data_IF_806356049622
#
_entry.id   IF_806356049622
#
_cell.length_a   1.000
_cell.length_b   1.000
_cell.length_c   1.000
_cell.angle_alpha   90.00
_cell.angle_beta   90.00
_cell.angle_gamma   90.00
#
_symmetry.space_group_name_H-M   'P 1'
#
loop_
_entity.id
_entity.type
_entity.pdbx_description
1 polymer ?
#
# COMPACT_ATOMS: atom_id res chain seq x y z
N UNK A 1 80.81 -23.91 10.63
CA UNK A 1 79.32 -24.12 11.15
C UNK A 1 78.97 -23.27 11.80
N UNK A 2 78.98 -21.90 11.20
CA UNK A 2 78.61 -20.57 12.13
C UNK A 2 77.39 -19.75 11.51
N UNK A 3 78.03 -20.31 10.03
CA UNK A 3 76.74 -18.87 8.52
C UNK A 3 75.51 -19.71 8.44
N UNK A 4 75.34 -21.17 8.64
CA UNK A 4 74.05 -21.74 8.55
C UNK A 4 73.22 -22.04 9.06
N UNK A 5 73.35 -21.23 10.80
CA UNK A 5 72.42 -20.69 11.31
C UNK A 5 72.10 -19.27 11.49
N UNK A 6 72.81 -18.54 10.31
CA UNK A 6 72.41 -16.55 10.90
C UNK A 6 71.37 -16.58 9.62
N UNK A 7 71.40 -17.66 8.60
CA UNK A 7 70.84 -17.39 7.41
C UNK A 7 69.17 -18.08 7.86
N UNK A 8 69.07 -19.03 8.31
CA UNK A 8 67.74 -19.72 8.86
C UNK A 8 67.13 -19.27 10.22
N UNK A 9 67.56 -18.07 10.95
CA UNK A 9 67.09 -16.95 11.98
C UNK A 9 66.57 -15.81 11.21
N UNK A 10 67.12 -15.77 9.75
CA UNK A 10 66.82 -14.08 9.29
C UNK A 10 65.25 -14.65 8.12
N UNK A 11 65.62 -15.69 7.89
CA UNK A 11 64.75 -16.62 7.16
C UNK A 11 63.10 -17.00 7.69
N UNK A 12 63.08 -16.87 8.97
CA UNK A 12 61.90 -16.99 10.34
C UNK A 12 61.62 -15.79 10.75
N UNK A 13 62.26 -14.84 10.58
CA UNK A 13 61.96 -13.14 11.05
C UNK A 13 61.27 -12.73 9.78
N UNK A 14 61.20 -13.07 8.39
CA UNK A 14 60.32 -12.67 7.53
C UNK A 14 59.55 -13.10 7.47
N UNK A 15 59.08 -14.44 8.35
CA UNK A 15 58.11 -15.13 7.66
C UNK A 15 56.53 -14.81 8.70
N UNK A 16 56.82 -14.12 9.67
CA UNK A 16 56.21 -13.89 11.10
C UNK A 16 55.99 -12.56 10.84
N UNK A 17 56.12 -11.46 9.63
CA UNK A 17 55.88 -10.04 9.70
C UNK A 17 54.90 -10.29 8.33
N UNK A 18 54.17 -11.24 7.90
CA UNK A 18 53.05 -10.86 6.60
C UNK A 18 51.87 -10.53 7.98
N UNK A 19 52.17 -9.26 8.08
CA UNK A 19 51.09 -8.63 8.51
C UNK A 19 49.89 -8.64 7.34
N UNK A 20 48.96 -9.21 8.08
CA UNK A 20 47.58 -9.50 7.15
C UNK A 20 47.14 -7.23 7.36
N UNK A 21 47.15 -6.94 6.08
CA UNK A 21 46.70 -5.62 5.89
C UNK A 21 45.25 -5.89 5.23
N UNK A 22 44.95 -6.41 6.53
CA UNK A 22 43.03 -6.06 5.61
C UNK A 22 43.59 -4.66 4.82
N UNK A 23 42.94 -4.51 3.79
CA UNK A 23 42.43 -3.50 3.19
C UNK A 23 41.31 -3.06 3.58
N UNK A 24 41.10 -1.98 3.98
CA UNK A 24 40.01 -1.30 4.47
C UNK A 24 38.83 -1.53 3.17
N UNK A 25 37.85 -2.08 3.48
CA UNK A 25 36.25 -2.00 2.89
C UNK A 25 35.47 -0.84 3.31
N UNK A 26 34.94 -0.37 2.27
CA UNK A 26 33.74 0.21 2.21
C UNK A 26 32.13 -0.36 1.57
N UNK A 27 31.33 -0.73 2.87
CA UNK A 27 30.02 -1.46 2.34
C UNK A 27 28.82 -0.72 2.96
N UNK A 28 28.07 0.01 2.69
CA UNK A 28 26.70 0.06 3.25
C UNK A 28 25.68 -0.42 2.83
N UNK A 29 25.07 -0.69 3.76
CA UNK A 29 23.40 -1.41 3.10
C UNK A 29 21.83 -1.17 3.88
N UNK A 30 21.35 -1.38 2.97
CA UNK A 30 20.21 -1.27 3.38
C UNK A 30 19.32 -2.50 3.40
N UNK A 31 18.33 -2.86 4.11
CA UNK A 31 17.07 -4.22 3.83
C UNK A 31 16.14 -3.41 4.48
N UNK A 32 14.81 -4.47 3.48
CA UNK A 32 13.33 -4.18 3.50
C UNK A 32 12.56 -4.04 4.93
N UNK A 33 13.60 -4.69 6.13
CA UNK A 33 13.19 -4.37 7.52
C UNK A 33 13.61 -3.21 8.24
N UNK A 34 14.77 -2.62 7.36
CA UNK A 34 14.97 -1.45 7.94
C UNK A 34 14.12 0.01 7.42
N UNK A 35 13.16 -0.26 6.85
CA UNK A 35 12.49 0.70 6.51
C UNK A 35 10.96 0.34 7.11
N UNK A 36 10.62 1.38 7.91
CA UNK A 36 9.67 1.57 9.08
C UNK A 36 8.65 2.68 8.77
N UNK A 37 7.86 2.97 9.29
CA UNK A 37 7.01 3.76 9.05
C UNK A 37 6.65 4.64 10.79
N UNK A 38 5.87 5.52 10.93
CA UNK A 38 6.02 6.10 12.20
C UNK A 38 4.42 5.77 12.88
N UNK A 39 3.30 5.03 12.02
CA UNK A 39 2.12 5.11 12.95
C UNK A 39 1.79 3.60 11.77
N UNK A 40 0.89 2.97 12.95
CA UNK A 40 -0.03 1.74 12.16
C UNK A 40 -1.08 1.55 13.01
N UNK A 41 -2.64 1.20 12.71
CA UNK A 41 -2.66 1.58 11.27
C UNK A 41 -1.88 2.40 10.96
N UNK A 42 -2.06 2.41 8.85
CA UNK A 42 -1.77 3.61 8.45
C UNK A 42 -3.32 4.49 8.04
N UNK A 43 -3.25 5.48 8.39
CA UNK A 43 -4.39 6.57 7.72
C UNK A 43 -4.39 6.83 6.45
N UNK A 44 -5.42 7.13 5.52
CA UNK A 44 -5.37 7.77 4.49
C UNK A 44 -5.20 9.04 4.81
N UNK A 45 -4.26 9.87 4.08
CA UNK A 45 -4.24 11.09 4.09
C UNK A 45 -3.26 11.80 5.39
N UNK A 46 -2.99 11.36 6.40
CA UNK A 46 -2.15 11.11 7.61
C UNK A 46 -0.54 11.30 6.69
N UNK A 47 0.00 12.08 7.97
CA UNK A 47 1.46 12.64 8.08
C UNK A 47 2.22 11.80 8.98
N UNK A 48 2.80 10.82 8.22
CA UNK A 48 3.90 9.86 9.61
C UNK A 48 5.29 10.00 8.98
N UNK A 49 6.23 9.95 9.51
CA UNK A 49 7.59 9.54 9.20
C UNK A 49 7.91 8.10 8.61
N UNK A 50 8.73 8.56 7.65
CA UNK A 50 9.63 6.94 6.98
C UNK A 50 10.83 7.27 7.43
N UNK A 51 11.02 6.25 7.93
CA UNK A 51 12.35 5.87 8.03
C UNK A 51 13.55 4.69 7.28
N UNK A 52 14.73 5.43 7.25
CA UNK A 52 15.58 4.22 6.76
C UNK A 52 16.72 4.01 7.93
N UNK A 53 16.62 2.73 8.21
CA UNK A 53 18.30 2.21 8.77
C UNK A 53 19.33 1.89 8.39
N UNK A 54 20.33 2.70 8.02
CA UNK A 54 21.13 2.12 7.30
C UNK A 54 22.25 1.79 8.02
N UNK A 55 23.13 0.21 7.63
CA UNK A 55 23.85 0.11 7.71
C UNK A 55 25.30 -0.27 7.76
N UNK A 56 26.51 -0.18 8.00
CA UNK A 56 27.90 0.10 7.59
C UNK A 56 28.49 -1.45 7.97
N UNK A 57 28.98 -2.31 6.92
CA UNK A 57 29.25 -3.39 6.67
C UNK A 57 30.76 -3.58 6.41
N UNK A 58 31.58 -2.32 6.32
CA UNK A 58 32.74 -1.96 5.72
C UNK A 58 33.26 -1.47 7.21
N UNK A 59 34.70 -1.19 7.03
CA UNK A 59 35.70 -0.75 8.07
C UNK A 59 35.99 1.10 7.77
N UNK A 60 35.29 1.66 7.08
CA UNK A 60 35.75 2.76 7.22
C UNK A 60 34.41 3.76 6.88
N UNK A 61 34.88 5.21 7.52
CA UNK A 61 33.68 6.14 8.04
C UNK A 61 33.58 6.31 6.76
N UNK A 62 31.66 6.29 6.44
CA UNK A 62 31.46 6.45 5.13
C UNK A 62 30.01 7.59 5.13
N UNK A 63 30.36 8.93 4.24
CA UNK A 63 29.11 9.81 3.98
C UNK A 63 28.58 9.57 2.82
N UNK A 64 27.25 9.76 2.80
CA UNK A 64 26.47 9.64 1.45
C UNK A 64 24.87 10.28 1.88
N UNK A 65 24.17 9.69 0.84
CA UNK A 65 22.71 10.18 0.70
C UNK A 65 21.87 9.00 0.31
N UNK A 66 20.65 8.80 1.53
CA UNK A 66 19.92 8.34 1.34
C UNK A 66 18.72 8.95 0.52
N UNK A 67 17.85 8.50 -0.85
CA UNK A 67 17.12 8.55 -1.18
C UNK A 67 15.89 8.12 -0.85
N UNK A 68 14.46 8.26 -1.07
CA UNK A 68 13.20 7.49 -1.05
C UNK A 68 12.10 7.92 -1.95
N UNK A 69 11.43 6.95 -2.53
CA UNK A 69 10.74 6.87 -3.75
C UNK A 69 9.25 5.98 -3.66
N UNK A 70 8.72 6.51 -4.13
CA UNK A 70 7.18 5.92 -4.61
C UNK A 70 6.83 5.98 -6.32
N UNK A 71 6.78 4.58 -6.50
CA UNK A 71 7.31 4.12 -7.70
C UNK A 71 8.71 4.97 -8.43
N UNK A 72 8.17 5.58 -9.58
CA UNK A 72 9.35 6.66 -9.97
C UNK A 72 9.42 8.14 -9.48
N UNK A 73 8.56 8.46 -8.89
CA UNK A 73 8.30 9.56 -7.90
C UNK A 73 9.23 9.85 -6.59
N UNK A 74 9.98 10.60 -6.78
CA UNK A 74 10.91 11.16 -5.05
C UNK A 74 10.18 11.54 -4.14
N UNK A 75 10.15 10.87 -2.68
CA UNK A 75 9.53 11.28 -1.29
C UNK A 75 10.77 12.10 -0.60
N UNK A 76 10.10 13.54 -0.71
CA UNK A 76 11.01 14.48 -0.19
C UNK A 76 12.45 14.53 -0.49
N UNK A 77 13.45 15.42 -0.09
CA UNK A 77 14.64 15.18 -0.59
C UNK A 77 15.18 14.60 0.17
N UNK A 78 16.57 14.09 -0.79
CA UNK A 78 17.51 13.14 -0.23
C UNK A 78 18.39 13.24 1.43
N UNK A 79 18.19 12.39 1.96
CA UNK A 79 18.87 12.18 3.19
C UNK A 79 20.26 12.30 3.40
N UNK A 80 20.64 13.39 4.04
CA UNK A 80 22.13 13.03 4.25
C UNK A 80 23.07 11.87 5.15
N UNK A 81 23.70 10.95 5.23
CA UNK A 81 24.20 9.82 5.94
C UNK A 81 25.43 9.84 5.98
N UNK A 82 25.77 9.74 7.32
CA UNK A 82 27.77 10.05 8.08
C UNK A 82 27.55 8.62 8.73
N UNK A 83 27.96 7.30 8.55
CA UNK A 83 28.02 5.91 9.38
C UNK A 83 29.54 6.08 9.48
N UNK A 84 29.85 5.73 11.00
CA UNK A 84 31.27 5.24 11.09
C UNK A 84 31.79 4.00 10.85
N UNK A 85 32.90 3.78 10.72
CA UNK A 85 33.08 2.17 10.68
C UNK A 85 32.98 0.67 11.97
N UNK A 86 32.62 1.60 12.70
CA UNK A 86 32.20 0.76 14.42
C UNK A 86 30.98 1.29 14.49
N UNK A 87 30.15 2.47 14.15
CA UNK A 87 28.85 2.28 14.09
C UNK A 87 28.42 1.20 13.58
N UNK A 88 27.16 0.54 14.44
CA UNK A 88 26.09 -0.83 13.32
C UNK A 88 25.40 -0.20 12.57
N UNK A 89 24.63 1.06 12.14
CA UNK A 89 23.53 1.45 12.18
C UNK A 89 23.50 3.26 12.19
N UNK A 90 22.78 4.06 11.25
CA UNK A 90 22.27 5.48 11.24
C UNK A 90 21.02 5.47 10.69
N UNK A 91 20.28 6.27 11.33
CA UNK A 91 18.33 6.22 10.81
C UNK A 91 18.49 7.38 10.33
N UNK A 92 18.29 7.25 9.12
CA UNK A 92 17.45 8.82 8.25
C UNK A 92 15.85 8.60 8.32
N UNK A 93 15.39 9.75 8.25
CA UNK A 93 13.85 9.84 8.00
C UNK A 93 13.31 11.40 6.85
N UNK A 94 12.13 10.90 6.42
CA UNK A 94 11.10 12.13 5.25
C UNK A 94 9.71 11.84 6.15
N UNK A 95 9.35 13.31 5.93
CA UNK A 95 8.22 13.18 6.35
C UNK A 95 7.26 12.73 4.52
N UNK A 96 6.08 11.90 5.42
CA UNK A 96 5.54 11.46 4.00
C UNK A 96 3.89 10.93 4.34
N UNK A 97 3.13 11.61 3.27
CA UNK A 97 1.53 11.35 3.33
C UNK A 97 1.19 9.91 2.81
N UNK A 98 0.79 9.85 3.70
CA UNK A 98 -0.03 8.13 3.42
C UNK A 98 -1.11 8.89 1.94
N UNK A 99 -0.98 7.73 1.06
CA UNK A 99 -1.60 7.81 0.16
C UNK A 99 -2.71 6.79 -0.32
N UNK A 100 -3.74 7.07 -0.74
CA UNK A 100 -4.88 6.29 -1.19
C UNK A 100 -4.23 5.26 -1.57
N UNK A 101 -4.89 3.89 -0.63
CA UNK A 101 -4.26 2.88 -1.91
C UNK A 101 -3.27 1.89 -1.50
N UNK A 102 -3.04 0.64 -1.50
CA UNK A 102 -1.73 -0.36 -1.49
C UNK A 102 -0.76 0.97 -1.86
N UNK A 103 0.36 0.34 -0.93
CA UNK A 103 2.24 1.44 -1.90
C UNK A 103 2.96 0.26 -1.10
N UNK A 104 4.54 0.51 -1.92
CA UNK A 104 5.74 0.09 -0.85
C UNK A 104 6.25 1.81 -1.17
N UNK A 105 7.95 1.41 -0.75
CA UNK A 105 8.59 2.44 -0.56
C UNK A 105 9.80 2.00 -1.30
N UNK A 106 10.55 2.18 -2.18
CA UNK A 106 11.90 2.39 -2.57
C UNK A 106 13.06 3.35 -1.58
N UNK A 107 13.85 2.64 -1.29
CA UNK A 107 15.07 3.26 -0.56
C UNK A 107 16.10 2.92 -1.69
N UNK A 108 17.09 4.21 -1.78
CA UNK A 108 18.93 4.03 -2.42
C UNK A 108 19.73 4.57 -1.49
N UNK A 109 20.54 3.94 -1.18
CA UNK A 109 21.74 4.39 -0.94
C UNK A 109 22.54 5.16 -2.02
N UNK A 110 22.94 6.25 -2.27
CA UNK A 110 23.91 7.27 -3.29
C UNK A 110 25.22 8.14 -2.81
N UNK A 111 25.63 8.41 -4.03
CA UNK A 111 26.82 9.21 -3.64
C UNK A 111 27.89 8.99 -2.54
N UNK A 112 28.09 7.81 -1.89
CA UNK A 112 29.10 7.49 -1.33
C UNK A 112 30.69 8.08 -1.52
N UNK A 113 31.12 8.22 -0.06
CA UNK A 113 32.54 8.98 -0.20
C UNK A 113 33.39 8.48 1.33
N UNK A 114 34.41 7.93 0.91
CA UNK A 114 34.71 7.03 0.00
C UNK A 114 33.40 6.16 -0.97
N UNK A 115 33.64 5.68 -2.08
CA UNK A 115 32.45 5.37 -2.98
C UNK A 115 32.40 3.72 -2.16
N UNK A 116 30.97 3.39 -2.53
CA UNK A 116 30.99 1.92 -1.92
C UNK A 116 31.25 0.44 -2.73
N UNK A 117 31.80 -0.34 -2.34
CA UNK A 117 32.00 -1.62 -2.66
C UNK A 117 31.13 -2.74 -2.98
N UNK A 118 29.95 -2.85 -2.60
CA UNK A 118 28.98 -3.24 -2.85
C UNK A 118 27.91 -2.98 -3.26
N UNK A 119 27.20 -2.51 -4.18
CA UNK A 119 26.13 -2.23 -4.76
C UNK A 119 24.42 -2.94 -4.81
N UNK A 120 25.00 -3.89 -4.49
CA UNK A 120 23.75 -5.72 -4.51
C UNK A 120 23.40 -4.85 -3.20
N UNK A 121 23.13 -4.21 -2.00
CA UNK A 121 22.54 -3.87 -1.00
C UNK A 121 22.35 -2.27 -0.87
N UNK A 122 23.10 -1.44 -1.54
CA UNK A 122 22.35 -0.58 -1.71
C UNK A 122 20.82 0.12 -2.10
N UNK A 123 20.00 -0.50 -2.77
CA UNK A 123 19.05 -0.29 -3.00
C UNK A 123 17.94 -1.58 -1.97
N UNK A 124 16.89 -0.89 -1.79
CA UNK A 124 15.71 -1.88 -1.24
C UNK A 124 14.56 -1.30 -1.49
N UNK A 125 13.49 -2.68 -1.42
CA UNK A 125 12.14 -2.16 -1.51
C UNK A 125 11.10 -2.68 -0.69
N UNK A 126 10.16 -2.06 -0.09
CA UNK A 126 9.04 -2.79 1.21
C UNK A 126 8.37 -3.91 0.62
N UNK A 127 7.87 -4.32 1.37
CA UNK A 127 6.62 -4.89 1.29
C UNK A 127 5.44 -4.13 1.18
N UNK A 128 4.51 -4.54 0.75
CA UNK A 128 2.80 -3.32 0.35
C UNK A 128 2.53 -3.60 1.82
N UNK A 129 2.28 -1.95 1.92
CA UNK A 129 1.57 -1.27 3.04
C UNK A 129 0.23 -0.89 2.41
N UNK A 130 -0.84 -1.72 2.89
CA UNK A 130 -2.19 -1.41 3.03
C UNK A 130 -2.96 -0.33 3.66
N UNK A 131 -2.70 1.17 3.44
CA UNK A 131 -3.77 1.94 4.83
C UNK A 131 -5.70 1.98 4.39
N UNK A 132 -5.52 2.12 5.37
CA UNK A 132 -7.33 2.44 6.04
C UNK A 132 -7.71 3.60 5.61
N UNK A 133 -9.11 3.74 5.95
CA UNK A 133 -9.51 4.96 5.77
C UNK A 133 -10.46 5.22 7.12
N UNK A 134 -10.09 6.11 7.59
CA UNK A 134 -10.54 6.40 9.08
C UNK A 134 -10.71 8.01 9.13
N UNK A 135 -12.18 8.62 8.63
CA UNK A 135 -12.05 10.05 8.19
C UNK A 135 -12.04 11.02 9.75
N UNK A 136 -12.97 10.82 11.08
CA UNK A 136 -12.78 10.72 11.82
C UNK A 136 -11.82 10.60 13.05
N UNK A 137 -11.37 9.53 12.44
CA UNK A 137 -9.88 9.25 13.96
C UNK A 137 -10.57 8.79 14.79
N UNK A 138 -11.50 8.05 14.94
CA UNK A 138 -12.55 7.48 16.39
C UNK A 138 -11.38 6.17 16.65
N UNK A 139 -10.98 5.50 15.30
CA UNK A 139 -10.80 4.41 15.08
C UNK A 139 -11.13 2.96 14.75
N UNK A 140 -12.59 3.54 14.33
CA UNK A 140 -13.35 3.14 13.22
C UNK A 140 -12.96 2.66 11.87
N UNK A 141 -13.40 1.85 11.22
CA UNK A 141 -12.58 2.31 9.17
C UNK A 141 -14.19 2.44 8.97
N UNK A 142 -13.73 3.69 8.02
CA UNK A 142 -15.58 4.23 7.45
C UNK A 142 -16.14 2.99 6.85
N UNK A 143 -15.54 1.74 6.58
CA UNK A 143 -16.38 0.51 5.64
C UNK A 143 -17.06 -0.15 6.53
N UNK A 144 -16.78 0.16 8.33
CA UNK A 144 -17.13 -0.55 9.27
C UNK A 144 -18.05 0.44 10.37
N UNK A 145 -17.97 1.97 9.77
CA UNK A 145 -18.37 3.03 10.80
C UNK A 145 -19.99 3.46 10.50
N UNK A 146 -20.63 3.33 11.64
CA UNK A 146 -21.97 3.42 11.88
C UNK A 146 -22.31 5.17 11.50
N UNK A 147 -21.15 6.18 12.15
CA UNK A 147 -21.16 7.38 11.57
C UNK A 147 -19.99 7.98 10.97
N UNK A 148 -19.62 7.74 9.90
CA UNK A 148 -17.99 7.62 9.26
C UNK A 148 -16.95 8.87 8.84
N UNK A 149 -17.90 10.10 9.57
CA UNK A 149 -17.54 11.80 10.03
C UNK A 149 -17.55 12.52 10.94
N UNK A 150 -18.18 11.47 12.34
CA UNK A 150 -18.54 11.95 13.68
C UNK A 150 -18.36 10.84 14.38
N UNK A 151 -16.99 11.13 15.18
CA UNK A 151 -16.13 10.10 16.10
C UNK A 151 -17.12 9.69 17.15
N UNK A 152 -17.39 8.15 17.40
CA UNK A 152 -18.52 7.72 17.68
C UNK A 152 -17.88 6.24 18.19
N UNK A 153 -16.99 6.16 18.54
CA UNK A 153 -15.89 4.41 18.88
C UNK A 153 -16.73 3.48 18.96
N UNK A 154 -17.61 3.76 20.19
CA UNK A 154 -18.56 2.70 20.88
C UNK A 154 -20.05 2.15 19.96
N UNK A 155 -19.80 3.27 18.38
CA UNK A 155 -20.56 1.99 17.37
C UNK A 155 -22.41 2.18 18.36
N UNK A 156 -23.04 2.87 18.83
CA UNK A 156 -24.66 2.85 19.08
C UNK A 156 -24.97 3.22 18.44
N UNK A 157 -25.92 2.12 17.91
CA UNK A 157 -26.93 2.72 17.06
C UNK A 157 -28.43 2.05 17.66
N UNK A 158 -29.09 2.22 18.68
CA UNK A 158 -30.32 2.07 18.89
C UNK A 158 -31.57 1.45 18.13
N UNK A 159 -31.87 1.64 17.22
CA UNK A 159 -33.03 1.30 16.59
C UNK A 159 -32.09 0.03 15.27
N UNK A 160 -31.22 0.28 15.21
CA UNK A 160 -30.43 -0.88 14.70
C UNK A 160 -30.74 -0.98 12.76
N UNK A 161 -30.57 0.60 12.24
CA UNK A 161 -30.90 1.10 10.75
C UNK A 161 -29.50 0.78 10.14
N UNK A 162 -28.92 1.10 10.68
CA UNK A 162 -26.87 1.27 10.16
C UNK A 162 -26.52 2.44 10.31
N UNK A 163 -27.23 3.21 10.66
CA UNK A 163 -27.17 4.91 11.24
C UNK A 163 -26.24 4.79 12.78
N UNK A 164 -25.80 5.54 13.28
CA UNK A 164 -25.27 5.59 14.69
C UNK A 164 -26.12 6.52 15.38
N UNK A 165 -25.92 6.27 16.84
CA UNK A 165 -26.98 7.84 17.78
C UNK A 165 -26.20 8.90 17.76
N UNK A 166 -25.35 9.35 17.27
CA UNK A 166 -23.84 9.92 16.98
C UNK A 166 -24.66 11.09 15.75
N UNK A 167 -25.08 10.61 14.51
CA UNK A 167 -25.37 10.94 13.23
C UNK A 167 -26.80 11.02 12.53
N UNK A 168 -27.49 9.94 13.81
CA UNK A 168 -29.15 10.25 13.36
C UNK A 168 -29.27 11.34 13.90
N UNK A 169 -30.73 11.45 13.97
CA UNK A 169 -31.73 12.61 14.36
C UNK A 169 -33.11 11.95 15.22
N UNK A 170 -33.17 10.75 14.81
CA UNK A 170 -34.27 9.87 15.57
C UNK A 170 -33.78 8.52 15.91
N UNK A 171 -32.77 8.54 16.90
CA UNK A 171 -32.15 7.46 17.56
C UNK A 171 -32.55 5.84 17.92
N UNK A 172 -34.19 6.38 17.90
CA UNK A 172 -35.11 4.94 17.82
C UNK A 172 -35.61 5.01 16.85
N UNK A 173 -35.99 5.63 16.22
CA UNK A 173 -36.95 5.48 14.84
C UNK A 173 -38.37 5.55 15.14
N UNK A 174 -38.86 6.18 16.05
CA UNK A 174 -40.24 6.14 17.00
C UNK A 174 -40.93 7.41 16.35
N UNK A 175 -40.51 8.12 15.21
CA UNK A 175 -41.06 9.00 14.63
C UNK A 175 -41.31 10.58 15.53
N UNK A 176 -40.33 10.78 16.34
CA UNK A 176 -40.32 11.80 16.80
C UNK A 176 -38.58 12.13 17.26
N UNK A 177 -38.04 12.86 16.55
CA UNK A 177 -36.31 13.35 15.97
C UNK A 177 -36.04 13.92 17.81
N UNK A 178 -35.07 13.62 18.64
CA UNK A 178 -34.05 13.72 19.15
C UNK A 178 -34.02 15.21 20.14
N UNK A 179 -34.15 15.67 19.39
CA UNK A 179 -34.23 17.38 19.27
C UNK A 179 -35.51 17.68 20.29
N UNK A 180 -36.74 17.11 20.00
CA UNK A 180 -38.18 16.73 20.63
C UNK A 180 -38.19 16.56 21.63
N UNK A 181 -37.98 15.04 21.52
CA UNK A 181 -37.51 14.41 22.77
C UNK A 181 -36.53 14.91 24.04
N UNK A 182 -35.89 15.27 23.82
CA UNK A 182 -35.07 16.10 25.12
C UNK A 182 -35.70 17.14 25.40
N UNK A 183 -36.95 17.72 24.24
CA UNK A 183 -37.17 18.94 24.97
C UNK A 183 -39.15 18.54 25.46
N UNK A 184 -39.66 17.39 25.88
CA UNK A 184 -40.58 16.86 25.95
C UNK A 184 -40.30 16.14 27.15
N UNK A 185 -39.16 15.71 27.16
CA UNK A 185 -38.75 14.45 28.61
C UNK A 185 -38.99 13.46 27.97
N UNK A 186 -39.41 12.99 26.60
CA UNK A 186 -38.84 11.21 25.99
C UNK A 186 -37.49 10.88 26.32
N UNK A 187 -37.04 9.82 26.12
CA UNK A 187 -35.70 9.25 25.88
C UNK A 187 -35.79 8.57 24.84
N UNK A 188 -34.46 9.52 23.86
CA UNK A 188 -34.19 9.40 22.47
C UNK A 188 -33.80 7.93 21.95
N UNK A 189 -33.22 7.06 23.14
CA UNK A 189 -32.97 5.85 22.51
C UNK A 189 -34.28 4.63 22.95
N UNK A 190 -35.55 5.17 23.23
CA UNK A 190 -36.24 3.93 23.15
C UNK A 190 -37.65 4.60 22.95
N UNK A 191 -38.05 3.58 21.74
CA UNK A 191 -39.20 4.32 21.00
C UNK A 191 -40.67 4.36 21.39
N UNK A 192 -40.63 3.62 22.89
CA UNK A 192 -41.69 3.82 23.52
C UNK A 192 -41.14 4.01 25.11
N UNK A 193 -41.06 5.22 25.61
CA UNK A 193 -40.36 5.69 26.64
C UNK A 193 -41.10 5.12 27.93
N UNK A 194 -42.91 5.14 27.90
CA UNK A 194 -43.04 4.64 29.23
C UNK A 194 -43.98 3.60 29.39
N UNK A 195 -43.54 2.48 27.76
CA UNK A 195 -43.91 1.24 27.73
C UNK A 195 -45.02 0.96 27.76
N UNK A 196 -46.01 2.00 27.55
CA UNK A 196 -47.65 2.11 26.90
C UNK A 196 -47.73 0.85 25.68
N UNK A 197 -47.08 0.87 24.93
CA UNK A 197 -47.61 -0.32 24.01
C UNK A 197 -47.71 0.98 22.86
N UNK A 198 -47.15 2.20 22.84
CA UNK A 198 -46.95 3.43 21.64
C UNK A 198 -46.04 3.91 21.77
N UNK A 199 -45.68 4.62 20.20
CA UNK A 199 -44.53 4.76 20.51
C UNK A 199 -44.44 6.26 20.45
N UNK A 200 -43.55 6.88 20.68
CA UNK A 200 -43.82 8.24 21.54
C UNK A 200 -44.21 9.29 20.55
N UNK A 201 -43.62 9.25 19.07
CA UNK A 201 -44.20 9.74 17.73
C UNK A 201 -45.52 9.95 17.97
N UNK A 202 -45.84 8.63 18.07
CA UNK A 202 -47.73 8.43 17.91
C UNK A 202 -48.08 8.19 19.47
N UNK A 203 -47.58 8.91 20.73
CA UNK A 203 -48.45 8.52 21.93
C UNK A 203 -48.59 10.22 22.19
N UNK A 204 -49.66 10.71 22.42
CA UNK A 204 -49.64 11.59 22.98
C UNK A 204 -50.13 12.06 24.75
N UNK A 205 -49.33 11.18 25.45
CA UNK A 205 -48.62 11.09 26.64
C UNK A 205 -47.47 10.70 26.61
N UNK A 206 -46.59 10.53 26.15
CA UNK A 206 -45.24 9.69 26.06
C UNK A 206 -44.86 9.25 27.57
N UNK A 207 -45.33 9.92 28.72
CA UNK A 207 -44.59 9.87 29.66
C UNK A 207 -45.63 8.95 30.78
N UNK A 208 -46.47 8.73 30.23
CA UNK A 208 -47.74 8.16 31.36
C UNK A 208 -48.34 6.72 30.81
N UNK A 209 -47.50 5.88 31.54
CA UNK A 209 -47.75 4.10 30.90
C UNK A 209 -49.50 3.96 31.08
N UNK A 210 -49.76 3.75 30.32
CA UNK A 210 -51.46 3.25 30.28
C UNK A 210 -51.92 2.76 31.69
N UNK A 211 -52.28 3.90 32.46
CA UNK A 211 -52.73 3.19 33.96
C UNK A 211 -53.74 1.99 33.50
N UNK A 212 -53.17 0.68 33.69
CA UNK A 212 -54.29 -0.59 34.47
C UNK A 212 -55.49 -0.39 34.59
N UNK A 213 -56.34 0.01 33.66
CA UNK A 213 -57.71 -0.54 33.60
C UNK A 213 -58.33 -0.79 34.76
N UNK A 214 -57.94 -0.83 35.79
CA UNK A 214 -58.70 -1.79 36.74
C UNK A 214 -60.43 -1.95 36.53
N UNK A 215 -60.63 -3.50 35.96
CA UNK A 215 -61.39 -3.93 35.43
C UNK A 215 -62.78 -3.14 36.57
N UNK A 216 -63.87 -2.46 36.45
CA UNK A 216 -64.41 -1.76 37.32
C UNK A 216 -65.52 -2.95 37.32
N UNK A 217 -65.47 -4.24 38.24
CA UNK A 217 -66.27 -4.90 38.66
C UNK A 217 -67.52 -5.05 38.02
N UNK A 218 -67.97 -6.23 37.53
CA UNK A 218 -68.61 -6.68 36.51
C UNK A 218 -69.39 -8.13 37.32
N UNK A 219 -70.40 -7.96 38.64
CA UNK A 219 -70.85 -8.62 39.04
C UNK A 219 -71.49 -9.79 38.07
N UNK A 220 -71.82 -10.97 38.21
CA UNK A 220 -71.67 -12.49 37.74
C UNK A 220 -72.79 -13.01 37.03
N UNK A 221 -72.39 -13.44 35.35
CA UNK A 221 -73.04 -14.82 35.17
C UNK A 221 -71.68 -15.92 34.94
N UNK A 222 -72.48 -16.84 35.82
CA UNK A 222 -72.06 -17.68 35.82
C UNK A 222 -72.33 -18.76 34.23
N UNK A 223 -71.95 -19.30 34.08
CA UNK A 223 -72.00 -20.97 33.63
C UNK A 223 -70.58 -21.82 32.94
N UNK A 224 -70.09 -22.43 33.59
CA UNK A 224 -69.69 -23.29 33.31
C UNK A 224 -69.51 -24.24 32.18
N UNK A 225 -68.68 -24.70 31.56
CA UNK A 225 -68.18 -26.28 30.84
C UNK A 225 -67.67 -26.18 30.18
N UNK A 226 -65.64 -26.27 30.10
CA UNK A 226 -65.12 -27.99 30.07
C UNK A 226 -65.55 -28.44 28.76
N UNK A 227 -64.42 -28.96 27.45
CA UNK A 227 -63.11 -28.99 27.74
C UNK A 227 -63.04 -29.80 26.49
N UNK A 228 -61.78 -30.49 26.75
CA UNK A 228 -60.97 -31.66 25.64
C UNK A 228 -61.22 -31.21 23.76
N UNK A 229 -59.56 -31.39 24.12
CA UNK A 229 -58.27 -31.54 22.95
C UNK A 229 -59.09 -32.03 21.97
N UNK A 230 -58.32 -31.72 20.58
CA UNK A 230 -57.74 -32.58 19.70
C UNK A 230 -57.05 -31.94 18.38
N UNK A 231 -54.97 -31.63 18.58
CA UNK A 231 -54.75 -31.56 17.20
C UNK A 231 -54.43 -33.00 16.72
N UNK A 232 -54.46 -33.39 15.17
CA UNK A 232 -52.89 -33.28 14.68
C UNK A 232 -53.05 -32.59 13.14
N UNK A 233 -52.62 -32.00 12.82
CA UNK A 233 -51.13 -31.93 11.73
C UNK A 233 -51.29 -32.38 10.21
N UNK A 234 -50.55 -31.00 9.65
CA UNK A 234 -49.94 -31.45 8.35
C UNK A 234 -50.34 -31.03 6.48
N UNK A 235 -49.81 -30.18 6.34
CA UNK A 235 -49.19 -29.85 5.00
C UNK A 235 -50.09 -30.13 4.34
N UNK A 236 -50.43 -28.96 3.18
CA UNK A 236 -49.81 -29.33 1.61
C UNK A 236 -49.82 -27.54 0.79
N UNK A 237 -49.54 -27.73 -0.27
CA UNK A 237 -49.21 -26.30 -1.10
C UNK A 237 -50.26 -26.74 -2.16
N UNK A 238 -50.22 -25.33 -2.83
CA UNK A 238 -50.85 -24.73 -4.34
C UNK A 238 -51.99 -23.89 -4.38
N UNK A 239 -52.35 -23.31 -5.32
CA UNK A 239 -51.32 -22.10 -6.38
C UNK A 239 -52.61 -21.80 -7.14
N UNK A 240 -52.79 -20.98 -8.01
CA UNK A 240 -52.99 -20.24 -9.27
C UNK A 240 -54.44 -19.17 -9.10
N UNK A 241 -54.15 -18.25 -10.01
CA UNK A 241 -54.83 -17.49 -10.95
C UNK A 241 -56.09 -16.64 -10.47
N UNK A 242 -55.24 -14.83 -10.63
CA UNK A 242 -55.91 -13.61 -11.69
C UNK A 242 -57.47 -13.05 -11.51
N UNK A 243 -57.36 -11.73 -11.42
CA UNK A 243 -58.20 -11.18 -12.52
C UNK A 243 -58.12 -9.72 -12.71
N UNK A 244 -57.64 -9.21 -13.86
CA UNK A 244 -57.96 -8.09 -14.16
C UNK A 244 -57.66 -6.43 -14.07
N UNK A 245 -57.13 -5.58 -14.60
CA UNK A 245 -57.06 -4.19 -15.41
C UNK A 245 -58.52 -3.66 -15.35
N UNK A 246 -59.08 -2.30 -15.57
CA UNK A 246 -58.06 -1.80 -16.27
C UNK A 246 -57.50 0.15 -15.79
N UNK A 247 -56.51 0.57 -16.94
CA UNK A 247 -56.25 2.11 -17.17
C UNK A 247 -57.39 2.43 -18.07
N UNK A 248 -57.28 4.12 -18.78
CA UNK A 248 -56.12 4.47 -19.32
C UNK A 248 -56.30 6.32 -19.72
N UNK A 249 -55.55 7.01 -19.42
CA UNK A 249 -55.18 8.01 -20.45
C UNK A 249 -56.19 9.42 -20.39
N UNK A 250 -56.20 10.34 -21.50
CA UNK A 250 -54.81 10.80 -22.62
C UNK A 250 -54.33 12.30 -22.13
N UNK A 251 -52.95 12.50 -22.62
CA UNK A 251 -52.30 12.98 -24.58
C UNK A 251 -53.38 13.95 -24.65
N UNK A 252 -52.60 14.83 -24.83
CA UNK A 252 -51.56 15.58 -26.36
C UNK A 252 -51.43 16.85 -26.56
N UNK A 253 -50.27 17.09 -27.09
CA UNK A 253 -49.81 18.39 -27.98
C UNK A 253 -50.81 18.94 -29.12
N UNK A 254 -50.42 20.06 -29.42
CA UNK A 254 -49.96 20.11 -30.79
C UNK A 254 -48.84 21.09 -31.03
N UNK A 255 -48.00 21.07 -32.47
CA UNK A 255 -47.28 21.75 -32.93
C UNK A 255 -47.66 23.03 -33.93
N UNK A 256 -47.00 24.38 -34.08
CA UNK A 256 -46.33 24.32 -35.53
C UNK A 256 -45.97 25.80 -35.57
N UNK A 257 -44.58 26.09 -36.31
CA UNK A 257 -43.54 26.51 -37.12
C UNK A 257 -43.36 28.35 -36.27
N UNK A 258 -42.18 27.67 -37.31
CA UNK A 258 -40.90 29.04 -37.19
C UNK A 258 -40.72 29.97 -36.85
N UNK A 259 -39.69 30.69 -36.58
CA UNK A 259 -38.78 31.25 -37.23
C UNK A 259 -37.49 31.73 -36.65
N UNK A 260 -36.02 31.73 -36.39
CA UNK A 260 -35.64 32.94 -37.01
C UNK A 260 -34.67 33.44 -35.56
N UNK A 261 -33.53 33.24 -35.26
CA UNK A 261 -32.41 34.53 -34.61
C UNK A 261 -32.12 34.57 -32.79
N UNK A 262 -31.47 34.23 -33.08
CA UNK A 262 -29.85 34.79 -32.03
C UNK A 262 -30.43 35.24 -30.34
N UNK A 263 -29.43 34.74 -29.41
CA UNK A 263 -28.72 35.11 -28.21
C UNK A 263 -30.24 34.90 -27.44
N UNK A 264 -29.77 34.15 -26.28
CA UNK A 264 -29.22 34.50 -25.10
C UNK A 264 -28.68 33.66 -24.26
N UNK A 265 -28.27 32.38 -23.56
CA UNK A 265 -27.74 32.68 -22.04
C UNK A 265 -28.82 31.19 -21.25
N UNK A 266 -28.12 30.06 -20.81
CA UNK A 266 -28.33 29.55 -20.00
C UNK A 266 -28.96 28.16 -19.86
N UNK A 267 -28.74 26.97 -19.14
CA UNK A 267 -29.24 25.98 -18.42
C UNK A 267 -29.31 24.62 -19.44
N UNK A 268 -28.23 23.53 -19.79
CA UNK A 268 -28.41 22.26 -19.73
C UNK A 268 -28.31 22.01 -18.74
N UNK A 269 -28.35 21.02 -17.27
CA UNK A 269 -28.16 20.50 -16.64
C UNK A 269 -28.32 18.65 -17.69
N UNK A 270 -27.01 18.60 -17.93
CA UNK A 270 -27.11 16.97 -17.86
C UNK A 270 -25.98 16.12 -17.10
N UNK A 271 -26.58 15.15 -16.13
CA UNK A 271 -26.93 13.74 -15.34
C UNK A 271 -25.11 13.73 -15.15
N UNK A 272 -24.70 14.13 -13.84
CA UNK A 272 -23.97 13.85 -12.94
C UNK A 272 -23.87 12.31 -12.71
N UNK A 273 -23.68 11.95 -13.44
CA UNK A 273 -22.74 10.60 -12.93
C UNK A 273 -21.42 10.48 -12.34
N UNK A 274 -21.35 10.55 -11.27
CA UNK A 274 -20.10 10.03 -10.51
C UNK A 274 -19.06 9.52 -10.84
N UNK A 275 -18.85 9.43 -12.46
CA UNK A 275 -17.28 8.44 -12.29
C UNK A 275 -16.44 8.78 -11.14
N UNK A 276 -16.30 7.75 -9.94
CA UNK A 276 -15.21 7.87 -9.39
C UNK A 276 -14.27 7.79 -9.90
N UNK A 277 -13.40 9.14 -9.55
CA UNK A 277 -11.72 8.78 -9.80
C UNK A 277 -11.20 7.62 -9.33
N UNK A 278 -11.49 6.55 -10.98
CA UNK A 278 -11.12 5.24 -10.76
C UNK A 278 -9.24 5.82 -11.00
N UNK A 279 -8.27 5.70 -9.90
CA UNK A 279 -6.89 5.61 -9.88
C UNK A 279 -6.29 4.82 -10.27
N UNK A 280 -5.19 4.12 -11.05
CA UNK A 280 -4.81 3.72 -11.44
C UNK A 280 -4.27 2.93 -10.64
N UNK A 281 -4.05 1.14 -10.39
CA UNK A 281 -2.84 0.76 -9.12
C UNK A 281 -1.97 0.91 -9.50
N UNK A 282 -0.72 1.59 -8.51
CA UNK A 282 0.66 2.07 -8.94
C UNK A 282 1.30 1.05 -9.94
N UNK A 283 2.16 0.90 -10.54
CA UNK A 283 2.94 -0.17 -11.42
C UNK A 283 4.23 -0.22 -10.28
N UNK A 284 4.58 -1.26 -10.31
CA UNK A 284 6.02 -1.30 -9.14
C UNK A 284 6.53 -2.74 -9.46
N UNK A 285 7.57 -2.64 -9.77
CA UNK A 285 8.75 -4.03 -9.97
C UNK A 285 9.41 -3.69 -9.09
N UNK A 286 10.08 -5.43 -8.60
CA UNK A 286 11.51 -5.52 -7.87
C UNK A 286 11.95 -5.95 -8.99
N UNK A 287 13.61 -6.10 -8.96
CA UNK A 287 14.66 -6.97 -9.87
C UNK A 287 16.17 -7.56 -8.66
N UNK A 288 16.27 -8.46 -8.99
CA UNK A 288 17.57 -9.14 -8.46
C UNK A 288 18.73 -9.60 -9.65
N UNK A 289 19.95 -8.91 -9.17
CA UNK A 289 21.09 -9.59 -10.10
C UNK A 289 21.10 -11.14 -10.02
N UNK A 290 21.13 -11.91 -11.49
CA UNK A 290 21.71 -12.95 -11.33
C UNK A 290 23.03 -13.40 -11.61
N UNK A 291 23.46 -12.49 -12.35
CA UNK A 291 24.89 -12.83 -13.19
C UNK A 291 25.04 -10.99 -13.51
N UNK A 292 26.99 -11.21 -13.45
CA UNK A 292 26.96 -9.60 -14.05
C UNK A 292 26.30 -8.75 -14.79
N UNK A 293 25.58 -9.36 -15.75
CA UNK A 293 24.59 -9.08 -16.98
C UNK A 293 23.34 -9.11 -16.89
N UNK A 294 23.02 -10.21 -16.01
CA UNK A 294 21.78 -10.55 -16.18
C UNK A 294 20.77 -10.40 -14.75
N UNK A 295 19.54 -9.98 -15.27
CA UNK A 295 18.40 -9.40 -13.69
C UNK A 295 17.14 -10.40 -14.16
N UNK A 296 16.64 -11.01 -13.13
CA UNK A 296 15.46 -11.00 -13.19
C UNK A 296 14.40 -9.83 -12.48
N UNK A 297 13.44 -9.44 -13.43
CA UNK A 297 12.42 -8.01 -13.04
C UNK A 297 11.24 -8.81 -12.87
N UNK A 298 10.17 -8.62 -11.73
CA UNK A 298 9.25 -8.73 -11.08
C UNK A 298 8.50 -7.81 -11.09
N UNK A 299 6.79 -7.87 -11.60
CA UNK A 299 5.99 -7.36 -11.44
C UNK A 299 5.52 -7.13 -10.24
N UNK A 300 5.46 -6.51 -8.75
CA UNK A 300 5.05 -6.92 -7.07
C UNK A 300 3.51 -6.24 -7.76
N UNK A 301 2.93 -5.84 -8.30
CA UNK A 301 1.48 -5.23 -8.56
C UNK A 301 0.58 -6.41 -8.92
N UNK A 302 -0.57 -7.13 -8.31
CA UNK A 302 -1.37 -7.97 -8.33
C UNK A 302 -1.98 -7.68 -9.78
N UNK A 303 -2.23 -8.83 -10.92
CA UNK A 303 -2.55 -8.23 -11.91
C UNK A 303 -4.24 -8.75 -11.74
N UNK A 304 -4.96 -7.56 -11.70
CA UNK A 304 -6.57 -7.57 -11.86
C UNK A 304 -6.91 -8.31 -12.94
N UNK A 305 -8.22 -8.71 -12.62
CA UNK A 305 -9.01 -9.23 -14.11
C UNK A 305 -9.23 -8.21 -15.05
N UNK A 306 -8.43 -8.14 -16.16
CA UNK A 306 -8.26 -7.25 -17.36
C UNK A 306 -6.87 -6.09 -17.16
N UNK A 307 -6.27 -6.21 -16.53
CA UNK A 307 -5.05 -5.36 -16.40
C UNK A 307 -3.91 -6.37 -16.95
N UNK A 308 -2.84 -5.41 -17.65
CA UNK A 308 -1.74 -5.90 -18.37
C UNK A 308 0.11 -5.22 -17.86
N UNK A 309 0.71 -6.00 -18.28
CA UNK A 309 2.21 -5.31 -17.86
C UNK A 309 2.84 -5.16 -19.02
N UNK A 310 3.50 -4.56 -19.18
CA UNK A 310 4.83 -4.32 -20.37
C UNK A 310 5.69 -3.24 -19.86
N UNK A 311 7.40 -3.90 -20.63
CA UNK A 311 8.62 -3.92 -20.13
C UNK A 311 9.34 -3.18 -21.27
N UNK A 312 10.13 -2.50 -20.81
CA UNK A 312 11.28 -1.99 -21.57
C UNK A 312 12.52 -1.61 -20.75
N UNK A 313 13.57 -2.12 -20.98
CA UNK A 313 14.85 -2.59 -20.62
C UNK A 313 15.82 -1.61 -20.58
N UNK A 314 15.23 -0.59 -21.46
CA UNK A 314 16.27 0.35 -22.18
C UNK A 314 17.20 0.22 -23.03
N UNK A 315 17.66 -1.01 -23.15
CA UNK A 315 18.17 -1.32 -24.55
C UNK A 315 17.91 -2.17 -25.66
N UNK A 316 16.02 -1.30 -25.80
CA UNK A 316 15.61 -1.71 -26.75
C UNK A 316 14.64 -2.81 -26.50
N UNK A 317 14.92 -3.89 -25.53
CA UNK A 317 14.10 -5.25 -25.46
C UNK A 317 13.41 -4.93 -25.00
N UNK A 318 11.69 -5.08 -24.86
CA UNK A 318 10.36 -5.35 -23.95
C UNK A 318 10.00 -6.75 -23.92
N UNK A 319 9.02 -6.66 -22.86
CA UNK A 319 8.20 -8.00 -22.77
C UNK A 319 6.98 -7.64 -22.18
N UNK A 320 6.20 -8.51 -22.08
CA UNK A 320 4.50 -8.30 -21.28
C UNK A 320 4.45 -9.17 -20.09
N UNK A 321 5.21 -10.27 -20.07
CA UNK A 321 5.38 -11.11 -18.82
C UNK A 321 5.23 -10.44 -17.63
N UNK A 322 4.82 -10.97 -16.56
CA UNK A 322 4.73 -10.70 -14.69
C UNK A 322 6.11 -10.54 -14.35
N UNK A 323 6.76 -11.99 -15.11
CA UNK A 323 8.64 -11.96 -14.16
C UNK A 323 9.39 -12.23 -15.87
N UNK A 324 10.31 -11.47 -15.73
CA UNK A 324 11.24 -11.68 -17.19
C UNK A 324 12.50 -11.85 -16.11
N UNK A 325 13.73 -12.69 -16.86
CA UNK A 325 14.83 -12.80 -16.65
C UNK A 325 15.53 -12.00 -17.98
N UNK A 326 16.52 -10.81 -17.83
CA UNK A 326 16.48 -9.85 -18.54
C UNK A 326 18.51 -9.96 -18.74
N UNK A 327 18.77 -10.14 -20.07
CA UNK A 327 20.59 -10.06 -19.96
C UNK A 327 20.90 -9.17 -20.94
N UNK A 328 21.62 -7.89 -20.30
CA UNK A 328 22.02 -6.81 -21.18
C UNK A 328 23.78 -7.05 -21.97
N UNK A 329 23.35 -6.84 -22.99
CA UNK A 329 24.35 -7.11 -23.88
C UNK A 329 25.58 -6.17 -23.56
N UNK A 330 24.98 -4.82 -23.42
CA UNK A 330 25.67 -3.38 -23.57
C UNK A 330 26.54 -3.17 -22.02
N UNK A 331 27.51 -2.47 -21.94
CA UNK A 331 28.29 -1.59 -20.37
C UNK A 331 26.94 -0.38 -20.85
N UNK A 332 26.80 0.00 -19.33
CA UNK A 332 26.32 1.61 -18.94
C UNK A 332 25.36 1.36 -18.13
N UNK A 333 24.51 2.60 -18.18
CA UNK A 333 23.18 2.77 -17.63
C UNK A 333 21.87 2.22 -18.44
N UNK A 334 21.16 1.62 -17.96
CA UNK A 334 19.72 0.97 -18.62
C UNK A 334 18.69 1.78 -17.97
N UNK A 335 17.93 2.15 -18.20
CA UNK A 335 16.59 3.18 -17.68
C UNK A 335 15.52 1.51 -18.07
N UNK A 336 15.43 0.73 -16.73
CA UNK A 336 14.00 0.05 -17.00
C UNK A 336 13.08 0.65 -16.76
N UNK A 337 11.58 0.62 -17.72
CA UNK A 337 10.55 0.79 -17.62
C UNK A 337 9.14 -0.52 -17.50
N UNK A 338 8.80 -0.11 -16.35
CA UNK A 338 7.73 -1.08 -16.29
C UNK A 338 6.13 -0.47 -16.68
N UNK A 339 5.33 -0.53 -17.10
CA UNK A 339 4.15 -0.05 -17.25
C UNK A 339 2.68 -1.25 -16.79
N UNK A 340 1.94 -0.81 -15.82
CA UNK A 340 0.69 -1.40 -15.92
C UNK A 340 -0.41 -0.72 -16.58
N UNK A 341 -1.48 -1.39 -17.08
CA UNK A 341 -2.20 -0.74 -17.75
C UNK A 341 -3.19 -1.50 -17.55
N UNK A 342 -4.25 -0.94 -16.63
CA UNK A 342 -5.88 -1.26 -16.25
C UNK A 342 -6.93 -1.91 -17.64
N UNK A 343 -7.80 -2.18 -16.89
CA UNK A 343 -8.88 -2.76 -17.60
C UNK A 343 -9.66 -1.85 -18.18
N UNK A 344 -9.69 -0.23 -17.68
CA UNK A 344 -10.09 0.93 -18.32
C UNK A 344 -9.40 1.63 -19.15
N UNK A 345 -8.12 1.33 -19.30
CA UNK A 345 -6.55 2.03 -19.97
C UNK A 345 -6.02 3.04 -19.31
N UNK A 346 -5.91 3.14 -18.08
CA UNK A 346 -5.06 3.90 -17.64
C UNK A 346 -4.05 2.98 -17.22
N UNK A 347 -2.65 4.18 -17.12
CA UNK A 347 -1.75 3.75 -16.86
C UNK A 347 -1.07 4.31 -15.95
N UNK A 348 -0.26 3.25 -15.36
CA UNK A 348 0.35 3.59 -14.62
C UNK A 348 1.51 2.78 -14.39
N UNK A 349 3.41 4.19 -14.20
CA UNK A 349 4.58 3.33 -14.69
C UNK A 349 5.56 3.78 -13.27
N UNK A 350 6.90 3.29 -13.29
CA UNK A 350 7.58 2.56 -12.04
C UNK A 350 8.91 2.59 -13.48
N UNK A 351 10.07 3.06 -12.96
CA UNK A 351 11.11 3.07 -13.29
C UNK A 351 12.51 2.92 -12.18
N UNK A 352 13.35 2.13 -12.73
CA UNK A 352 14.64 2.24 -12.42
C UNK A 352 16.11 2.03 -13.28
N UNK A 353 16.69 2.78 -12.73
CA UNK A 353 18.19 2.57 -13.52
C UNK A 353 19.01 1.20 -13.02
N UNK A 354 19.66 0.51 -14.12
CA UNK A 354 20.36 -0.65 -14.19
C UNK A 354 21.84 -0.20 -14.56
N UNK A 355 23.00 -0.27 -13.98
CA UNK A 355 23.97 0.04 -13.94
C UNK A 355 24.89 -1.41 -14.45
N UNK A 356 25.36 -1.25 -15.98
CA UNK A 356 25.81 -2.69 -16.19
C UNK A 356 27.85 -2.03 -16.28
N UNK A 357 28.47 -2.92 -15.13
CA UNK A 357 29.78 -2.28 -15.15
C UNK A 357 30.92 -3.18 -16.72
N UNK A 358 31.65 -2.15 -17.17
CA UNK A 358 32.32 -2.81 -17.91
C UNK A 358 33.00 -3.62 -17.60
N UNK A 359 34.36 -3.02 -16.80
CA UNK A 359 35.49 -3.48 -15.89
C UNK A 359 34.78 -4.95 -14.59
N UNK A 360 34.37 -6.16 -15.44
CA UNK A 360 34.65 -6.94 -13.61
C UNK A 360 35.51 -8.43 -14.17
N UNK A 361 35.84 -8.91 -13.30
CA UNK A 361 36.55 -10.20 -13.17
C UNK A 361 35.60 -11.16 -13.46
N UNK A 362 34.34 -10.88 -13.06
CA UNK A 362 32.92 -12.15 -14.05
C UNK A 362 32.66 -11.93 -15.17
N UNK A 363 33.35 -10.90 -16.16
CA UNK A 363 32.70 -10.41 -17.85
C UNK A 363 34.18 -11.52 -18.13
N UNK A 364 33.95 -12.77 -18.73
CA UNK A 364 34.97 -13.88 -19.71
C UNK A 364 36.16 -12.44 -20.36
N UNK A 365 35.73 -11.60 -21.51
CA UNK A 365 36.47 -10.73 -21.98
C UNK A 365 37.50 -10.42 -21.56
N UNK A 366 36.94 -9.80 -19.96
CA UNK A 366 37.92 -8.82 -19.06
C UNK A 366 39.02 -9.73 -18.67
N UNK A 367 38.51 -11.60 -18.17
CA UNK A 367 39.06 -11.83 -17.77
C UNK A 367 40.05 -12.89 -18.35
N UNK A 368 39.85 -12.81 -20.04
CA UNK A 368 40.59 -13.09 -20.94
C UNK A 368 42.05 -12.00 -21.06
N UNK A 369 41.83 -10.72 -20.99
CA UNK A 369 42.36 -9.82 -21.91
C UNK A 369 43.89 -10.13 -20.59
N UNK A 370 42.92 -9.95 -18.99
CA UNK A 370 43.95 -10.23 -17.75
C UNK A 370 44.60 -11.09 -17.76
N UNK A 371 44.08 -12.10 -18.13
CA UNK A 371 44.93 -13.23 -18.59
C UNK A 371 46.33 -13.24 -19.27
N UNK A 372 46.14 -12.70 -20.62
CA UNK A 372 47.11 -11.96 -21.18
C UNK A 372 47.67 -11.53 -21.36
N UNK A 373 47.53 -10.58 -20.30
CA UNK A 373 48.56 -9.61 -19.63
C UNK A 373 49.15 -9.76 -18.83
N UNK A 374 48.88 -10.53 -18.06
CA UNK A 374 49.83 -11.45 -17.20
C UNK A 374 50.66 -12.42 -17.86
N UNK A 375 50.39 -13.11 -18.53
CA UNK A 375 51.37 -14.25 -19.43
C UNK A 375 52.49 -13.11 -20.04
N UNK A 376 52.12 -12.37 -21.08
CA UNK A 376 53.03 -11.23 -21.35
C UNK A 376 53.83 -10.62 -20.14
N UNK A 377 53.38 -9.92 -19.54
CA UNK A 377 54.25 -9.78 -18.27
C UNK A 377 55.26 -10.82 -17.75
N UNK A 378 54.84 -11.93 -17.70
CA UNK A 378 55.53 -13.24 -17.35
C UNK A 378 56.68 -13.77 -18.10
N UNK A 379 56.42 -13.27 -19.70
CA UNK A 379 57.28 -13.41 -20.74
C UNK A 379 58.17 -12.22 -21.14
N UNK A 380 58.13 -10.85 -20.63
CA UNK A 380 58.67 -10.07 -20.81
C UNK A 380 59.67 -10.09 -19.18
N UNK A 381 59.32 -10.53 -18.22
CA UNK A 381 60.05 -10.72 -17.08
C UNK A 381 61.25 -12.08 -16.97
N UNK A 382 60.72 -13.28 -18.13
CA UNK A 382 61.53 -13.97 -18.19
C UNK A 382 62.78 -13.48 -19.24
N UNK A 383 62.36 -12.52 -20.36
CA UNK A 383 62.88 -12.20 -21.11
C UNK A 383 64.39 -11.25 -20.37
N UNK A 384 63.94 -10.50 -19.75
CA UNK A 384 64.80 -9.77 -18.59
C UNK A 384 65.51 -10.67 -17.80
N UNK A 385 65.18 -11.71 -17.35
CA UNK A 385 65.99 -12.54 -16.01
C UNK A 385 67.21 -13.24 -17.17
N UNK A 386 66.96 -13.23 -18.14
CA UNK A 386 67.80 -13.89 -19.61
C UNK A 386 68.90 -13.12 -19.63
N UNK A 387 68.66 -11.91 -20.35
CA UNK A 387 69.61 -10.92 -20.35
C UNK A 387 70.08 -10.77 -19.08
N UNK A 388 69.83 -10.61 -18.17
CA UNK A 388 70.86 -9.56 -16.72
C UNK A 388 71.44 -10.70 -16.32
N UNK A 389 71.86 -12.45 -17.07
CA UNK A 389 72.26 -13.44 -16.52
C UNK A 389 73.38 -13.57 -17.87
N UNK A 390 73.27 -12.95 -18.90
CA UNK A 390 74.24 -12.84 -19.81
C UNK A 390 75.24 -11.88 -19.61
N UNK A 391 75.31 -10.63 -19.33
CA UNK A 391 76.39 -9.99 -18.28
C UNK A 391 76.90 -10.79 -17.24
#
# INVERSE_FOLDING_TARGET
>A
MVFFHALTSFLFVLFFFVQQTSAASVDLGISSEDITLSAHPLIVGDQVRLYAKVNNFGTEDVTGFVSFFQGSEPIGTSQILTIRAQSLSEEVFVDFIVPSGTFNIRAEIQGTNPPDENPSNDSVMTYLFTPIFDDDHDGVENEKDNCPNISNKDQTDADHDGGGDMCDEDDDNDGMADTIELKTGSDPLVSDTDGDGLKDGDDPNPLKQKENLVPTKQEPQTSATSGIDEKPSSSSKQDVSETTSPSPLPTTSPANVAASEEKTEKKNTESSSSEALHISPRAVFSYTRIAWNTYRFVGQTPVENGARVEWNFGDGVTSNQSEVVHIYQGYGDFIVRMKKIDAKGLVAEDTSTISIPFFTMENRLVKMLVGILVLVLLLVLRIFFRLRRAE
#
